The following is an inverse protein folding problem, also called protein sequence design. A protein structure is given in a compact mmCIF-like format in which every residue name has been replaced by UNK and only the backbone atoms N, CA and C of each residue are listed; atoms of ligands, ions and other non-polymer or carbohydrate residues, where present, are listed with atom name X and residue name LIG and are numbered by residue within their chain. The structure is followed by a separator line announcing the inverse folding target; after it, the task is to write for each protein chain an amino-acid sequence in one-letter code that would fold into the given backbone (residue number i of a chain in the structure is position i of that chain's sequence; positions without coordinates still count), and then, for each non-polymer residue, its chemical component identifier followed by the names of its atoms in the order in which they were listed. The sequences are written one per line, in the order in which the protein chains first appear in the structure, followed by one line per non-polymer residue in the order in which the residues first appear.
data_IF_223885575879
#
_entry.id   IF_223885575879
#
_cell.length_a   1.000
_cell.length_b   1.000
_cell.length_c   1.000
_cell.angle_alpha   90.00
_cell.angle_beta   90.00
_cell.angle_gamma   90.00
#
_symmetry.space_group_name_H-M   'P 1'
#
loop_
_entity.id
_entity.type
_entity.pdbx_description
1 polymer ?
#
# COMPACT_ATOMS: atom_id res chain seq x y z
N UNK A 1 4.99 10.69 15.57
CA UNK A 1 5.09 9.73 13.76
C UNK A 1 6.58 10.21 13.25
N UNK A 2 6.83 9.03 13.12
CA UNK A 2 8.51 8.54 12.21
C UNK A 2 8.28 9.28 10.33
N UNK A 3 7.24 9.09 9.70
CA UNK A 3 7.11 9.60 8.55
C UNK A 3 7.63 10.40 8.42
N UNK A 4 8.83 11.11 7.15
CA UNK A 4 9.36 11.55 6.74
C UNK A 4 8.03 12.61 5.48
N UNK A 5 8.07 13.68 5.91
CA UNK A 5 6.93 14.53 5.15
C UNK A 5 7.19 15.48 4.33
N UNK A 6 6.85 15.95 3.03
CA UNK A 6 6.61 16.88 2.13
C UNK A 6 5.39 17.86 1.64
N UNK A 7 5.56 18.64 1.22
CA UNK A 7 4.53 19.40 0.64
C UNK A 7 3.85 18.45 -0.40
N UNK A 8 2.52 18.21 -0.58
CA UNK A 8 1.84 17.68 -1.92
C UNK A 8 2.73 17.91 -3.18
N UNK A 9 2.01 19.46 -3.64
CA UNK A 9 2.73 20.59 -4.82
C UNK A 9 4.26 20.31 -5.16
N UNK A 10 5.05 20.38 -3.62
CA UNK A 10 6.54 19.47 -3.95
C UNK A 10 6.59 18.19 -5.26
N UNK A 11 6.24 17.55 -4.17
CA UNK A 11 6.14 15.86 -4.83
C UNK A 11 5.65 15.95 -6.04
N UNK A 12 4.65 16.84 -6.35
CA UNK A 12 3.60 16.38 -7.88
C UNK A 12 5.16 16.65 -8.68
N UNK A 13 5.63 18.09 -8.46
CA UNK A 13 6.52 18.00 -9.70
C UNK A 13 7.40 17.07 -10.28
N UNK A 14 7.79 16.67 -8.69
CA UNK A 14 8.72 15.38 -9.18
C UNK A 14 8.58 13.81 -9.73
N UNK A 15 6.72 13.67 -9.60
CA UNK A 15 6.65 12.31 -9.57
C UNK A 15 5.79 12.08 -10.96
N UNK A 16 6.39 10.54 -11.50
CA UNK A 16 5.61 10.08 -12.64
C UNK A 16 4.36 10.80 -12.70
N UNK A 17 4.04 11.05 -14.24
CA UNK A 17 2.52 11.38 -14.53
C UNK A 17 1.76 10.14 -15.15
N UNK A 18 2.33 9.41 -15.37
CA UNK A 18 1.80 8.09 -16.22
C UNK A 18 2.58 6.91 -16.19
N UNK A 19 2.00 5.84 -16.43
CA UNK A 19 2.46 4.17 -16.26
C UNK A 19 2.02 3.80 -15.10
N UNK A 20 3.32 2.45 -14.93
CA UNK A 20 2.98 1.49 -13.41
C UNK A 20 4.38 2.18 -12.64
N UNK A 21 4.08 2.53 -11.23
CA UNK A 21 5.07 3.08 -10.60
C UNK A 21 4.45 2.64 -9.14
N UNK A 22 5.41 2.04 -8.60
CA UNK A 22 5.53 1.71 -6.83
C UNK A 22 6.20 2.78 -6.33
N UNK A 23 4.90 3.59 -5.82
CA UNK A 23 4.94 4.56 -4.94
C UNK A 23 5.48 4.82 -3.51
N UNK A 24 6.15 5.03 -2.81
CA UNK A 24 6.35 4.51 -1.28
C UNK A 24 7.36 5.45 -0.72
N UNK A 25 7.53 5.31 0.55
CA UNK A 25 8.58 6.12 1.55
C UNK A 25 9.03 4.62 1.77
N UNK A 26 10.81 4.75 1.57
CA UNK A 26 11.53 3.46 2.23
C UNK A 26 12.98 4.20 2.06
N UNK A 27 13.31 3.24 2.93
CA UNK A 27 15.17 3.04 2.97
C UNK A 27 15.89 2.22 2.92
N UNK A 28 17.07 1.91 3.43
CA UNK A 28 17.94 0.44 3.02
C UNK A 28 16.98 -0.53 3.73
N UNK A 29 15.86 -0.41 4.81
CA UNK A 29 15.34 -1.59 5.81
C UNK A 29 14.37 -2.00 5.73
N UNK A 30 13.53 -0.10 5.05
CA UNK A 30 12.16 -0.46 5.32
C UNK A 30 11.65 -0.24 4.32
N UNK A 31 10.03 -0.35 3.82
CA UNK A 31 8.83 -0.02 3.05
C UNK A 31 7.91 0.59 3.95
N UNK A 32 7.06 1.69 3.73
CA UNK A 32 6.46 1.72 4.24
C UNK A 32 5.31 1.56 3.56
N UNK A 33 4.03 0.98 4.26
CA UNK A 33 2.85 0.16 3.57
C UNK A 33 1.41 0.80 4.39
N UNK A 34 0.09 1.11 3.90
CA UNK A 34 -0.54 1.90 4.34
C UNK A 34 -2.00 0.67 4.69
N UNK A 35 -2.53 0.81 5.65
CA UNK A 35 -3.86 0.02 5.71
C UNK A 35 -4.86 0.81 6.76
N UNK A 36 -6.18 0.63 6.46
CA UNK A 36 -7.33 0.83 7.81
C UNK A 36 -8.21 -0.04 8.13
N UNK A 37 -8.23 0.16 9.30
CA UNK A 37 -9.33 -0.43 10.14
C UNK A 37 -10.40 0.12 10.92
N UNK A 38 -11.31 -0.88 11.30
CA UNK A 38 -11.91 -0.41 12.48
C UNK A 38 -10.89 -0.53 13.80
N UNK A 39 -11.74 0.39 14.50
CA UNK A 39 -10.79 0.81 15.80
C UNK A 39 -10.39 -0.84 16.75
N UNK A 40 -10.86 -1.73 16.71
CA UNK A 40 -10.54 -2.98 17.45
C UNK A 40 -9.80 -3.88 16.99
N UNK A 41 -9.20 -3.54 15.63
CA UNK A 41 -8.06 -4.14 15.03
C UNK A 41 -7.16 -2.97 14.78
N UNK A 42 -7.15 -1.71 14.45
CA UNK A 42 -6.30 -0.95 14.36
C UNK A 42 -5.86 -0.33 15.84
N UNK A 43 -6.20 -0.31 16.72
CA UNK A 43 -5.31 0.44 17.62
C UNK A 43 -4.97 -1.01 18.83
N UNK A 44 -5.62 -2.30 18.65
CA UNK A 44 -4.78 -3.76 19.09
C UNK A 44 -3.33 -3.29 18.23
N UNK A 45 -3.23 -3.11 16.52
CA UNK A 45 -2.10 -3.37 16.00
C UNK A 45 -1.02 -2.34 16.20
N UNK A 46 -1.68 -1.13 16.88
CA UNK A 46 -0.92 0.12 17.05
C UNK A 46 -0.16 -0.39 18.73
N UNK A 47 -0.78 -0.65 19.83
CA UNK A 47 -0.47 -0.93 20.71
C UNK A 47 0.58 -2.37 21.04
N UNK A 48 0.12 -3.19 20.29
CA UNK A 48 0.95 -4.44 20.22
C UNK A 48 2.30 -4.38 19.52
N UNK A 49 2.27 -3.91 18.42
CA UNK A 49 3.30 -3.65 17.54
C UNK A 49 2.98 -5.00 16.49
N UNK A 50 1.95 -5.96 16.20
CA UNK A 50 1.93 -6.80 15.23
C UNK A 50 0.26 -6.68 14.90
N UNK A 51 -0.04 -7.81 14.06
CA UNK A 51 -1.74 -7.88 13.95
C UNK A 51 -1.80 -9.10 14.67
N UNK A 52 -3.16 -9.02 15.69
CA UNK A 52 -3.42 -10.01 16.27
C UNK A 52 -5.09 -9.75 16.95
N UNK A 53 -5.99 -10.00 17.58
CA UNK A 53 -6.88 -10.28 18.28
C UNK A 53 -8.09 -10.43 17.27
N UNK A 54 -8.80 -9.17 16.69
CA UNK A 54 -9.98 -9.26 16.06
C UNK A 54 -9.36 -9.47 14.58
N UNK A 55 -8.06 -9.11 14.30
CA UNK A 55 -7.69 -9.37 13.02
C UNK A 55 -7.82 -10.97 12.55
N UNK A 56 -8.32 -11.25 11.14
CA UNK A 56 -8.30 -12.32 10.43
C UNK A 56 -7.35 -12.87 9.92
N UNK A 57 -6.40 -14.03 10.45
CA UNK A 57 -5.73 -14.70 9.41
C UNK A 57 -5.91 -15.63 8.26
N UNK A 58 -7.13 -15.66 8.54
CA UNK A 58 -7.83 -16.40 7.39
C UNK A 58 -8.56 -15.77 6.35
N UNK A 59 -8.44 -14.33 6.35
CA UNK A 59 -8.99 -13.27 4.63
C UNK A 59 -7.90 -12.71 4.64
N UNK A 60 -7.75 -12.57 3.28
CA UNK A 60 -6.29 -11.72 2.54
C UNK A 60 -6.42 -10.20 3.07
N UNK A 61 -5.77 -9.98 3.57
CA UNK A 61 -5.36 -8.39 3.32
C UNK A 61 -4.51 -7.45 2.56
N UNK A 62 -4.67 -6.36 2.34
CA UNK A 62 -4.11 -5.22 1.25
C UNK A 62 -3.33 -4.62 1.94
N UNK A 63 -1.98 -4.54 1.06
CA UNK A 63 -0.86 -3.19 1.42
C UNK A 63 -1.04 -2.40 0.33
N UNK A 64 -0.99 -0.74 0.88
CA UNK A 64 -0.73 -0.08 -0.33
C UNK A 64 0.76 0.75 -0.11
N UNK A 65 1.37 1.10 -0.76
CA UNK A 65 2.65 1.89 -0.71
C UNK A 65 2.54 3.18 -1.01
N UNK A 66 1.23 3.70 -1.29
CA UNK A 66 0.91 4.72 -1.85
C UNK A 66 -0.07 5.23 -0.89
N UNK A 67 0.36 6.55 -0.35
CA UNK A 67 -0.50 7.38 0.60
C UNK A 67 -2.14 7.62 -0.24
N UNK A 68 -1.63 8.50 -1.07
CA UNK A 68 -3.03 8.87 -1.54
C UNK A 68 -4.10 7.84 -1.83
N UNK A 69 -3.39 6.63 -2.74
CA UNK A 69 -4.19 5.37 -2.60
C UNK A 69 -4.90 4.79 -1.38
N UNK A 70 -4.37 4.61 -1.05
CA UNK A 70 -5.31 4.88 0.68
C UNK A 70 -6.37 5.43 1.36
N UNK A 71 -5.87 6.79 1.10
CA UNK A 71 -6.75 8.41 1.44
C UNK A 71 -7.74 7.46 0.44
N UNK A 72 -8.11 7.57 -0.79
CA UNK A 72 -9.14 7.63 -1.72
C UNK A 72 -9.96 6.23 -1.43
N UNK A 73 -8.81 5.28 -0.74
CA UNK A 73 -9.94 3.59 -0.12
C UNK A 73 -10.67 4.11 0.81
N UNK A 74 -10.25 4.68 2.21
CA UNK A 74 -10.63 4.84 3.30
C UNK A 74 -11.47 6.31 3.62
N UNK A 75 -11.44 6.59 1.97
CA UNK A 75 -12.08 8.31 2.28
C UNK A 75 -11.72 9.55 3.57
N UNK A 76 -10.21 9.29 3.78
CA UNK A 76 -9.69 9.93 4.49
C UNK A 76 -9.53 9.80 6.11
N UNK A 77 -9.84 8.14 5.98
CA UNK A 77 -10.46 7.59 7.11
C UNK A 77 -12.32 8.03 7.70
N UNK A 78 -12.96 8.07 6.61
CA UNK A 78 -13.94 9.10 7.28
C UNK A 78 -14.81 7.55 7.19
N UNK A 79 -14.35 6.40 6.26
CA UNK A 79 -15.36 5.62 6.13
C UNK A 79 -15.39 4.59 7.44
N UNK A 80 -16.60 4.11 7.91
CA UNK A 80 -16.63 3.06 8.41
C UNK A 80 -16.52 1.69 8.62
N UNK A 81 -15.65 1.52 9.63
CA UNK A 81 -14.57 0.08 9.34
C UNK A 81 -13.34 0.69 9.03
N UNK A 82 -13.19 1.69 8.81
CA UNK A 82 -11.91 1.98 7.91
C UNK A 82 -11.26 3.36 8.74
N UNK A 83 -10.96 3.69 10.28
CA UNK A 83 -11.31 4.69 10.62
C UNK A 83 -10.18 4.98 11.12
N UNK A 84 -9.17 4.37 11.49
CA UNK A 84 -8.17 3.55 12.09
C UNK A 84 -6.76 3.91 10.89
N UNK A 85 -6.20 4.85 10.30
CA UNK A 85 -5.33 4.78 9.51
C UNK A 85 -3.89 4.04 10.15
N UNK A 86 -3.11 3.36 9.50
CA UNK A 86 -1.71 2.84 10.25
C UNK A 86 -0.79 2.87 8.95
N UNK A 87 0.31 3.19 9.17
CA UNK A 87 1.40 3.50 8.74
C UNK A 87 2.21 2.37 9.04
N UNK A 88 2.45 1.64 8.18
CA UNK A 88 3.42 -0.10 8.58
C UNK A 88 4.73 -0.09 7.70
N UNK A 89 5.35 -0.10 9.12
CA UNK A 89 7.26 -0.08 8.90
C UNK A 89 7.47 -1.53 8.01
N UNK A 90 7.04 -1.71 7.19
CA UNK A 90 7.21 -3.49 6.39
C UNK A 90 8.89 -3.05 6.45
N UNK A 91 9.31 -4.71 6.31
CA UNK A 91 11.02 -4.91 6.52
C UNK A 91 10.81 -4.89 4.90
N UNK A 92 12.45 -4.43 4.27
CA UNK A 92 11.97 -4.14 2.51
C UNK A 92 12.84 -5.75 2.28
N UNK A 93 12.84 -6.09 2.80
CA UNK A 93 13.17 -8.05 2.47
C UNK A 93 11.46 -8.97 2.48
N UNK A 94 10.90 -8.13 3.45
CA UNK A 94 9.52 -9.14 2.92
C UNK A 94 8.89 -8.32 2.05
N UNK A 95 8.88 -7.49 1.64
CA UNK A 95 8.25 -6.41 0.55
C UNK A 95 8.70 -6.63 -0.90
N UNK A 96 10.25 -7.35 -0.75
CA UNK A 96 11.20 -7.66 -2.30
C UNK A 96 10.54 -8.99 -2.71
N UNK A 97 9.91 -10.14 -0.99
CA UNK A 97 9.57 -11.67 -1.04
C UNK A 97 8.55 -11.41 -1.85
N UNK A 98 7.30 -10.76 -0.99
CA UNK A 98 6.08 -10.45 -1.65
C UNK A 98 6.29 -10.08 -3.49
N UNK A 99 6.90 -9.03 -3.93
CA UNK A 99 6.77 -8.70 -5.02
C UNK A 99 7.25 -9.58 -5.86
N UNK A 100 8.71 -10.71 -5.55
CA UNK A 100 9.01 -12.31 -6.21
C UNK A 100 7.63 -12.96 -6.03
N UNK A 101 6.85 -13.17 -5.51
CA UNK A 101 5.79 -14.50 -5.01
C UNK A 101 4.56 -13.73 -5.88
N UNK A 102 4.23 -12.27 -6.08
CA UNK A 102 2.92 -11.89 -6.66
C UNK A 102 2.60 -12.38 -7.76
N UNK A 103 1.09 -12.79 -7.70
CA UNK A 103 0.51 -13.46 -9.01
C UNK A 103 -0.69 -12.32 -9.52
N UNK A 104 -1.06 -11.77 -10.84
CA UNK A 104 -1.86 -10.64 -10.68
C UNK A 104 -3.11 -10.82 -10.32
N UNK A 105 -4.21 -10.36 -9.76
CA UNK A 105 -5.58 -10.37 -9.45
C UNK A 105 -6.63 -10.42 -11.04
N UNK A 106 -5.94 -10.14 -12.51
CA UNK A 106 -6.27 -10.14 -12.96
C UNK A 106 -6.02 -11.36 -14.22
N UNK A 107 -6.56 -11.97 -15.07
CA UNK A 107 -6.00 -12.52 -16.30
C UNK A 107 -5.01 -11.80 -16.93
N UNK A 108 -3.65 -11.76 -17.37
CA UNK A 108 -2.66 -11.51 -18.38
C UNK A 108 -2.29 -12.28 -19.42
N UNK A 109 -2.75 -12.25 -20.62
CA UNK A 109 -2.31 -13.10 -21.74
C UNK A 109 -1.28 -13.01 -21.91
N UNK A 110 -0.23 -11.70 -21.24
CA UNK A 110 1.41 -12.25 -21.83
C UNK A 110 1.97 -12.86 -20.62
N UNK A 111 1.55 -13.08 -19.70
CA UNK A 111 2.41 -13.59 -18.42
C UNK A 111 1.92 -15.40 -18.38
N UNK A 112 0.38 -15.84 -18.53
CA UNK A 112 -0.03 -17.02 -18.31
C UNK A 112 -0.05 -17.43 -19.72
N UNK A 113 -0.51 -18.78 -19.85
CA UNK A 113 -0.70 -19.36 -21.30
C UNK A 113 -2.21 -19.27 -21.54
N UNK A 114 -2.65 -19.89 -20.46
CA UNK A 114 -4.50 -19.63 -20.69
C UNK A 114 -5.24 -19.09 -19.28
N UNK A 115 -6.31 -19.71 -19.50
CA UNK A 115 -7.23 -19.06 -18.42
C UNK A 115 -7.31 -20.32 -16.59
N UNK A 116 -6.86 -21.49 -17.24
CA UNK A 116 -6.98 -22.22 -16.20
C UNK A 116 -5.43 -22.05 -15.84
N UNK A 117 -4.05 -21.60 -16.41
CA UNK A 117 -2.58 -21.34 -15.40
C UNK A 117 -2.83 -20.68 -15.16
N UNK A 118 -3.88 -19.62 -15.05
CA UNK A 118 -3.85 -18.28 -14.19
C UNK A 118 -4.56 -18.89 -12.91
N UNK A 119 -5.75 -19.48 -12.65
CA UNK A 119 -6.23 -20.04 -12.19
C UNK A 119 -5.57 -20.89 -11.62
N UNK A 120 -4.54 -21.82 -11.80
CA UNK A 120 -3.89 -22.30 -11.09
C UNK A 120 -2.58 -21.79 -10.18
N UNK A 121 -1.87 -20.66 -11.07
CA UNK A 121 -1.39 -19.88 -10.14
C UNK A 121 -2.14 -19.07 -9.25
N UNK A 122 -2.92 -18.54 -9.41
CA UNK A 122 -4.18 -17.87 -8.31
C UNK A 122 -4.18 -19.05 -7.00
N UNK A 123 -4.23 -20.06 -7.19
CA UNK A 123 -5.08 -20.95 -6.52
C UNK A 123 -3.98 -21.17 -5.10
N UNK A 124 -2.69 -21.30 -5.66
CA UNK A 124 -1.26 -21.81 -5.23
C UNK A 124 -0.45 -20.91 -4.88
N UNK A 125 -1.04 -19.62 -5.02
CA UNK A 125 -0.29 -18.02 -4.33
C UNK A 125 -0.83 -17.38 -3.16
N UNK A 126 0.20 -17.13 -1.95
CA UNK A 126 -0.11 -16.16 -1.14
C UNK A 126 -0.02 -14.69 -1.25
N UNK A 127 0.27 -14.38 -2.26
CA UNK A 127 0.95 -12.72 -3.03
C UNK A 127 -0.02 -12.97 -3.98
N UNK A 128 -1.05 -11.87 -4.31
CA UNK A 128 -1.63 -11.11 -5.20
C UNK A 128 -1.50 -9.53 -5.61
N UNK A 129 -1.39 -9.31 -6.72
CA UNK A 129 -0.81 -8.24 -7.25
C UNK A 129 -2.29 -7.21 -7.55
N UNK A 130 -2.70 -6.69 -7.85
CA UNK A 130 -3.31 -5.60 -7.93
C UNK A 130 -3.03 -4.24 -8.94
N UNK A 131 -2.85 -3.54 -10.21
CA UNK A 131 -3.28 -2.61 -10.56
C UNK A 131 -4.17 -1.86 -10.57
N UNK A 132 -4.45 -0.57 -9.90
CA UNK A 132 -5.04 0.53 -10.17
C UNK A 132 -4.92 1.32 -10.53
N UNK A 133 -6.07 2.44 -10.99
CA UNK A 133 -5.22 3.64 -11.17
C UNK A 133 -5.14 4.45 -9.92
N UNK A 134 -3.83 5.37 -10.24
CA UNK A 134 -3.62 6.50 -8.92
C UNK A 134 -4.44 7.80 -8.56
N UNK A 135 -4.44 8.03 -7.93
CA UNK A 135 -5.58 9.22 -7.65
C UNK A 135 -5.03 10.54 -6.67
N UNK A 136 -5.54 11.33 -6.89
CA UNK A 136 -5.18 13.05 -6.68
C UNK A 136 -5.77 12.75 -5.23
N UNK A 137 -5.36 14.03 -4.12
CA UNK A 137 -6.00 14.40 -3.27
C UNK A 137 -7.72 14.39 -2.73
N UNK A 138 -8.24 14.56 -4.14
CA UNK A 138 -9.71 14.73 -4.79
C UNK A 138 -10.55 13.52 -4.84
N UNK A 139 -9.84 12.65 -4.96
CA UNK A 139 -9.89 11.22 -5.73
C UNK A 139 -10.36 11.23 -6.94
N UNK A 140 -9.70 12.25 -8.02
CA UNK A 140 -9.64 12.17 -8.91
C UNK A 140 -8.77 11.21 -9.65
N UNK A 141 -9.06 10.20 -10.33
CA UNK A 141 -8.39 8.90 -11.19
C UNK A 141 -6.97 9.65 -12.13
N UNK A 142 -5.82 9.20 -12.33
CA UNK A 142 -4.77 9.74 -12.49
C UNK A 142 -4.13 8.62 -13.87
N UNK A 143 -3.25 9.28 -14.73
CA UNK A 143 -2.77 8.52 -15.83
C UNK A 143 -1.94 7.25 -15.32
N UNK A 144 -1.05 7.54 -14.14
CA UNK A 144 -0.11 6.69 -13.45
C UNK A 144 -1.22 5.56 -12.79
N UNK A 145 -0.41 4.42 -12.66
CA UNK A 145 -0.95 3.58 -11.83
C UNK A 145 -0.57 3.23 -10.33
N UNK A 146 -1.22 2.72 -9.04
CA UNK A 146 -1.22 2.45 -7.90
C UNK A 146 -1.05 1.06 -7.95
N UNK A 147 -0.19 0.34 -7.19
CA UNK A 147 -0.10 -0.97 -6.90
C UNK A 147 -0.55 -1.38 -5.84
N UNK A 148 -1.74 -2.34 -5.43
CA UNK A 148 -2.21 -3.01 -3.70
C UNK A 148 -1.23 -4.16 -3.86
N UNK A 149 -0.93 -5.12 -2.60
CA UNK A 149 -0.61 -6.96 -2.77
C UNK A 149 -1.28 -7.28 -1.21
N UNK A 150 -1.79 -8.16 -2.19
CA UNK A 150 -2.91 -8.90 -0.90
C UNK A 150 -1.82 -10.10 -0.40
N UNK A 151 -2.17 -10.55 0.40
CA UNK A 151 -1.23 -10.92 1.23
C UNK A 151 -2.48 -12.53 2.21
N UNK A 152 -2.50 -13.71 2.12
CA UNK A 152 -2.75 -14.62 2.93
C UNK A 152 -2.64 -15.64 2.93
N UNK A 153 -3.09 -17.14 3.58
CA UNK A 153 -2.67 -18.06 3.65
C UNK A 153 -0.98 -17.72 4.52
N UNK A 154 -0.34 -18.73 4.13
CA UNK A 154 0.76 -19.02 5.02
C UNK A 154 1.86 -17.70 5.41
N UNK A 155 1.86 -16.95 4.19
CA UNK A 155 2.54 -15.32 4.54
C UNK A 155 1.51 -14.28 5.17
N UNK A 156 -0.08 -14.52 5.46
CA UNK A 156 -0.63 -13.34 6.46
C UNK A 156 -0.18 -13.31 8.01
N UNK A 157 0.72 -14.96 8.50
CA UNK A 157 1.06 -15.15 9.56
C UNK A 157 2.55 -14.45 9.61
N UNK A 158 3.29 -14.78 8.54
CA UNK A 158 4.11 -13.83 8.91
C UNK A 158 4.48 -12.24 8.46
N UNK A 159 3.73 -11.55 7.57
CA UNK A 159 3.07 -10.62 7.95
C UNK A 159 3.06 -10.12 9.06
N UNK A 160 1.98 -10.10 9.84
CA UNK A 160 1.62 -10.23 11.03
C UNK A 160 2.15 -9.97 12.30
N UNK A 161 3.18 -10.71 12.02
CA UNK A 161 4.03 -11.35 13.14
C UNK A 161 5.70 -11.08 13.33
N UNK A 162 6.02 -11.28 12.25
CA UNK A 162 7.37 -11.07 11.64
C UNK A 162 8.20 -10.22 11.12
N UNK A 163 7.54 -9.83 9.74
CA UNK A 163 7.82 -8.96 8.64
C UNK A 163 7.58 -7.44 9.08
N UNK A 164 6.44 -7.16 10.08
CA UNK A 164 6.72 -5.71 10.38
C UNK A 164 7.52 -5.62 11.55
N UNK A 165 8.57 -4.25 11.26
CA UNK A 165 9.19 -3.15 12.32
C UNK A 165 8.32 -2.29 13.40
N UNK A 166 7.40 -1.63 12.91
CA UNK A 166 6.89 -0.67 13.57
C UNK A 166 4.95 -0.69 12.90
N UNK A 167 3.98 -0.35 13.65
CA UNK A 167 3.02 0.73 13.60
C UNK A 167 2.84 1.76 14.10
N UNK A 168 2.52 2.73 13.00
CA UNK A 168 1.96 4.01 13.94
C UNK A 168 0.99 4.12 13.23
N UNK A 169 -0.24 4.73 14.42
CA UNK A 169 -1.18 5.06 13.79
C UNK A 169 -1.16 6.71 13.38
N UNK A 170 -1.79 7.18 12.48
CA UNK A 170 -1.77 8.16 11.83
C UNK A 170 -3.04 8.73 10.96
N UNK A 171 -3.67 8.36 12.15
CA UNK A 171 -5.48 8.61 12.28
C UNK A 171 -5.62 10.41 12.13
N UNK A 172 -5.15 10.96 13.42
CA UNK A 172 -4.88 12.39 13.62
C UNK A 172 -4.71 13.09 12.46
N UNK A 173 -3.29 12.63 12.07
CA UNK A 173 -2.42 13.83 11.04
C UNK A 173 -3.40 13.15 9.52
N UNK A 174 -4.49 12.05 9.38
CA UNK A 174 -4.70 12.11 8.29
C UNK A 174 -6.08 12.78 8.46
N UNK A 175 -6.57 13.11 9.56
CA UNK A 175 -7.84 14.05 9.51
C UNK A 175 -7.24 15.77 9.38
N UNK A 176 -5.80 15.80 9.78
CA UNK A 176 -5.88 16.84 10.18
C UNK A 176 -5.22 17.62 8.69
N UNK A 177 -4.83 16.66 7.36
CA UNK A 177 -4.39 16.82 6.69
C UNK A 177 -5.89 16.99 5.60
N UNK A 178 -6.67 15.93 5.48
CA UNK A 178 -8.16 16.33 5.20
C UNK A 178 -8.83 17.96 4.85
N UNK A 179 -8.80 18.68 6.20
CA UNK A 179 -9.11 19.87 6.20
C UNK A 179 -8.74 20.50 5.31
N UNK A 180 -7.74 20.62 4.92
CA UNK A 180 -7.09 21.33 3.58
C UNK A 180 -7.24 20.69 2.29
N UNK A 181 -7.70 19.15 2.21
CA UNK A 181 -8.55 19.08 1.23
C UNK A 181 -9.89 19.63 0.61
N UNK A 182 -10.36 19.57 2.26
CA UNK A 182 -12.37 19.73 1.65
C UNK A 182 -11.93 21.39 1.91
N UNK A 183 -10.91 22.49 2.36
CA UNK A 183 -10.54 23.48 2.17
C UNK A 183 -10.25 24.01 0.81
N UNK A 184 -10.23 22.99 -0.08
CA UNK A 184 -9.19 23.13 -1.58
C UNK A 184 -8.01 24.15 -1.45
N UNK A 185 -7.17 23.66 0.06
CA UNK A 185 -5.94 24.38 0.32
C UNK A 185 -4.64 23.07 -0.14
N UNK A 186 -4.60 22.74 -1.53
CA UNK A 186 -3.34 22.07 -1.43
C UNK A 186 -2.00 22.36 -1.52
N UNK A 187 -1.91 24.04 -1.50
CA UNK A 187 -0.73 24.56 -1.10
C UNK A 187 -0.11 24.01 0.25
N UNK A 188 -1.18 23.67 1.37
CA UNK A 188 -1.27 23.56 2.85
C UNK A 188 -0.39 21.74 2.93
N UNK A 189 -1.60 21.37 1.62
CA UNK A 189 -1.33 20.13 1.91
C UNK A 189 0.15 19.50 2.05
N UNK A 190 0.27 18.78 3.20
CA UNK A 190 1.78 17.41 3.66
C UNK A 190 1.17 16.22 3.72
N UNK A 191 1.50 15.32 3.05
CA UNK A 191 1.46 14.07 2.97
C UNK A 191 3.15 13.20 3.46
N UNK A 192 3.02 12.01 3.54
CA UNK A 192 4.52 11.29 3.55
C UNK A 192 5.30 11.75 1.91
N UNK A 193 6.60 11.41 2.16
CA UNK A 193 7.50 11.62 0.90
C UNK A 193 7.54 10.40 0.57
N UNK A 194 7.03 10.62 -0.92
CA UNK A 194 6.99 9.08 -1.56
C UNK A 194 7.91 9.43 -3.48
N UNK A 195 8.57 8.57 -3.37
CA UNK A 195 9.04 7.99 -4.24
C UNK A 195 9.03 7.17 -5.21
N UNK A 196 8.86 7.01 -7.00
CA UNK A 196 9.54 5.39 -7.53
C UNK A 196 10.06 4.09 -6.40
N UNK A 197 9.82 3.37 -5.96
CA UNK A 197 10.28 2.13 -5.91
C UNK A 197 10.94 1.16 -6.90
N UNK A 198 12.14 0.54 -7.27
CA UNK A 198 12.49 -0.31 -8.16
C UNK A 198 12.97 -1.33 -6.84
N UNK A 199 12.80 -2.25 -7.46
CA UNK A 199 13.29 -3.57 -7.01
C UNK A 199 14.45 -3.98 -7.01
N UNK A 200 15.00 -4.71 -6.33
CA UNK A 200 16.74 -5.15 -6.73
C UNK A 200 16.50 -6.44 -7.53
N UNK A 201 15.63 -6.66 -8.50
CA UNK A 201 15.55 -7.69 -9.49
C UNK A 201 15.09 -7.22 -10.43
N UNK A 202 15.79 -7.06 -11.58
CA UNK A 202 15.50 -6.80 -12.72
C UNK A 202 14.23 -7.83 -13.70
N UNK A 203 14.16 -8.86 -13.00
CA UNK A 203 12.94 -9.81 -13.74
C UNK A 203 11.70 -9.52 -12.75
N UNK A 204 11.54 -9.33 -11.63
CA UNK A 204 10.73 -8.61 -10.76
C UNK A 204 9.91 -6.85 -11.63
N UNK A 205 11.01 -6.16 -11.69
CA UNK A 205 10.67 -4.99 -12.17
C UNK A 205 9.88 -5.24 -13.79
N UNK A 206 10.81 -6.16 -14.36
CA UNK A 206 9.79 -6.22 -15.47
C UNK A 206 8.16 -7.03 -15.86
N UNK A 207 8.43 -7.99 -14.75
CA UNK A 207 7.21 -8.56 -14.51
C UNK A 207 6.12 -7.45 -14.19
N UNK A 208 6.73 -6.33 -13.06
CA UNK A 208 5.36 -5.46 -12.47
C UNK A 208 5.29 -4.35 -13.71
N UNK A 209 6.03 -4.36 -14.83
CA UNK A 209 6.04 -3.40 -15.86
C UNK A 209 6.43 -2.17 -15.28
N UNK A 210 7.63 -2.12 -14.60
CA UNK A 210 8.40 -1.09 -13.86
C UNK A 210 9.32 -0.36 -14.50
N UNK A 211 9.18 0.72 -15.35
CA UNK A 211 10.44 1.61 -15.91
C UNK A 211 11.51 2.31 -15.29
#
# INVERSE_FOLDING_TARGET
MKLILKKYSEQLKEWPQNGYHIMAQYDEEKVIVYQSYRPEIGNFATKNQFFGGPFKYTRMTWIKPNFLWMMYRNGWATKVGQEVVLAIHLKREAFERYLSQAVYSSFQSELYRDWDDWQHHVKNSSIRLQWDPDHNPYGGKLERRAIQIGIRNEEIIKYAKEDILEIEDVSEFVREQYQFVLAKELDKLIIPAERPYISSSDEVNKFLKLK
#
